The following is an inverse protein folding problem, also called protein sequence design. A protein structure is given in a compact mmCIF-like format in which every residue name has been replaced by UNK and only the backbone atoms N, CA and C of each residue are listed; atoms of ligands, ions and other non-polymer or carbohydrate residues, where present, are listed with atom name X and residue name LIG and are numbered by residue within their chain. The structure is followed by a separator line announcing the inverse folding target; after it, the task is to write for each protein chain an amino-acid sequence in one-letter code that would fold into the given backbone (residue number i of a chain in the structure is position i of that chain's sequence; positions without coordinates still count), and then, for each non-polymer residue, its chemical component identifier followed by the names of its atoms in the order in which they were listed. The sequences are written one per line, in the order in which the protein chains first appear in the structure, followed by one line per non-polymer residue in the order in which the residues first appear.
data_IF_869043488523
#
_entry.id   IF_869043488523
#
_cell.length_a   1.000
_cell.length_b   1.000
_cell.length_c   1.000
_cell.angle_alpha   90.00
_cell.angle_beta   90.00
_cell.angle_gamma   90.00
#
_symmetry.space_group_name_H-M   'P 1'
#
loop_
_entity.id
_entity.type
_entity.pdbx_description
1 polymer ?
#
# COMPACT_ATOMS: atom_id res chain seq x y z
N UNK A 1 7.55 0.69 -12.57
CA UNK A 1 8.06 0.75 -10.99
C UNK A 1 7.16 0.13 -10.56
N UNK A 2 8.21 -1.23 -9.37
CA UNK A 2 6.52 -1.68 -8.14
C UNK A 2 7.11 -0.97 -7.26
N UNK A 3 5.79 -1.20 -6.16
CA UNK A 3 5.79 -1.12 -5.28
C UNK A 3 4.88 -1.86 -4.25
N UNK A 4 5.78 -2.27 -3.16
CA UNK A 4 5.66 -3.30 -2.52
C UNK A 4 5.36 -3.13 -1.32
N UNK A 5 4.10 -2.88 -0.90
CA UNK A 5 3.48 -2.64 0.46
C UNK A 5 3.49 -3.77 1.44
N UNK A 6 4.52 -3.81 2.70
CA UNK A 6 4.59 -4.63 3.62
C UNK A 6 3.69 -3.84 4.71
N UNK A 7 3.17 -4.98 5.34
CA UNK A 7 2.54 -4.85 7.14
C UNK A 7 3.13 -5.75 7.55
N UNK A 8 3.24 -5.55 8.83
CA UNK A 8 4.19 -6.31 10.02
C UNK A 8 4.33 -6.11 11.22
N UNK A 9 4.30 -6.35 12.21
CA UNK A 9 4.74 -6.13 13.17
C UNK A 9 6.18 -6.43 13.94
N UNK A 10 7.35 -5.67 14.61
CA UNK A 10 8.13 -6.19 14.76
C UNK A 10 8.31 -6.75 16.03
N UNK A 11 9.29 -7.73 16.89
CA UNK A 11 9.58 -7.99 18.34
C UNK A 11 9.37 -7.22 19.54
N UNK A 12 8.90 -7.51 20.32
CA UNK A 12 9.17 -7.01 21.61
C UNK A 12 10.71 -7.13 22.06
N UNK A 13 10.90 -5.93 22.23
CA UNK A 13 10.87 -4.51 22.17
C UNK A 13 11.03 -3.55 21.56
N UNK A 14 11.40 -3.86 20.39
CA UNK A 14 11.61 -3.25 19.37
C UNK A 14 10.34 -2.08 18.84
N UNK A 15 10.65 -1.40 18.07
CA UNK A 15 9.71 -0.60 17.56
C UNK A 15 10.27 0.20 15.86
N UNK A 16 9.29 1.38 15.61
CA UNK A 16 9.54 1.58 14.20
C UNK A 16 11.35 2.47 14.44
N UNK A 17 11.62 2.53 15.59
CA UNK A 17 12.77 3.56 15.67
C UNK A 17 14.00 2.77 16.14
N UNK A 18 13.76 1.64 16.05
CA UNK A 18 15.08 0.22 16.53
C UNK A 18 15.96 0.35 15.80
N UNK A 19 17.38 0.30 16.23
CA UNK A 19 18.61 0.02 15.33
C UNK A 19 18.29 -1.01 14.26
N UNK A 20 17.49 -1.89 14.48
CA UNK A 20 17.75 -3.11 13.61
C UNK A 20 17.03 -3.15 12.74
N UNK A 21 15.58 -2.33 12.87
CA UNK A 21 14.85 -1.86 11.36
C UNK A 21 15.39 0.01 10.92
N UNK A 22 16.20 -0.22 11.66
CA UNK A 22 16.92 1.20 10.65
C UNK A 22 18.03 0.41 10.22
N UNK A 23 19.24 -0.59 10.41
CA UNK A 23 19.93 -1.22 9.66
C UNK A 23 19.19 -1.86 8.58
N UNK A 24 18.01 -2.44 8.47
CA UNK A 24 17.18 -3.41 7.39
C UNK A 24 17.13 -1.82 6.48
N UNK A 25 16.23 -0.87 6.88
CA UNK A 25 16.01 0.49 6.08
C UNK A 25 17.22 0.69 4.87
N UNK A 26 18.32 0.60 5.49
CA UNK A 26 19.93 1.08 5.38
C UNK A 26 20.04 0.61 4.39
N UNK A 27 20.02 -1.19 4.13
CA UNK A 27 20.18 -2.44 3.44
C UNK A 27 19.28 -1.52 1.64
N UNK A 28 18.00 -2.16 2.71
CA UNK A 28 17.18 -1.74 1.44
C UNK A 28 17.43 -0.40 0.68
N UNK A 29 17.62 0.92 1.02
CA UNK A 29 18.13 1.95 0.65
C UNK A 29 18.94 2.10 -0.45
N UNK A 30 19.79 0.74 -0.49
CA UNK A 30 20.95 0.79 -1.67
C UNK A 30 20.29 0.03 -2.96
N UNK A 31 19.03 -0.29 -3.14
CA UNK A 31 18.62 -1.12 -4.20
C UNK A 31 17.16 -1.12 -4.36
N UNK A 32 16.82 -0.01 -3.53
CA UNK A 32 15.11 0.47 -3.66
C UNK A 32 15.60 2.18 -4.27
N UNK A 33 14.27 2.54 -5.00
CA UNK A 33 14.06 3.49 -5.75
C UNK A 33 14.04 4.82 -4.17
N UNK A 34 12.88 4.30 -3.30
CA UNK A 34 12.69 4.88 -2.55
C UNK A 34 11.87 4.10 -1.40
N UNK A 35 11.77 4.59 -0.30
CA UNK A 35 10.63 3.52 0.70
C UNK A 35 10.53 5.20 1.79
N UNK A 36 8.95 4.83 2.18
CA UNK A 36 8.23 4.92 3.20
C UNK A 36 7.80 4.25 4.25
N UNK A 37 8.06 4.82 5.84
CA UNK A 37 7.56 3.78 6.67
C UNK A 37 6.52 4.38 7.68
N UNK A 38 5.76 3.66 8.16
CA UNK A 38 4.68 4.27 9.24
C UNK A 38 4.04 3.64 9.94
N UNK A 39 3.63 3.90 11.53
CA UNK A 39 2.75 2.94 11.93
C UNK A 39 0.67 3.08 11.11
N UNK A 40 0.34 2.20 10.96
CA UNK A 40 -0.89 2.27 10.41
C UNK A 40 -1.87 2.77 11.50
N UNK A 41 -2.57 3.56 11.49
CA UNK A 41 -3.48 4.27 12.00
C UNK A 41 -5.03 3.93 11.78
N UNK A 42 -6.35 3.86 12.98
CA UNK A 42 -7.51 4.10 12.49
C UNK A 42 -7.95 3.50 11.17
N UNK A 43 -8.29 2.47 11.16
CA UNK A 43 -8.87 1.33 10.41
C UNK A 43 -10.18 1.00 10.30
N UNK A 44 -10.97 0.85 9.39
CA UNK A 44 -12.35 -0.22 9.54
C UNK A 44 -11.66 -1.63 9.06
N UNK A 45 -10.72 -1.76 8.18
CA UNK A 45 -10.07 -3.33 8.23
C UNK A 45 -9.24 -3.46 9.17
N UNK A 46 -9.50 -4.75 9.83
CA UNK A 46 -8.35 -5.12 10.85
C UNK A 46 -7.02 -5.34 10.65
N UNK A 47 -6.61 -4.86 11.70
CA UNK A 47 -4.49 -4.56 12.22
C UNK A 47 -4.44 -5.02 13.39
N UNK A 48 -2.84 -5.32 13.14
CA UNK A 48 -2.39 -5.76 14.37
C UNK A 48 -1.80 -4.58 15.10
N UNK A 49 -2.21 -4.69 16.61
CA UNK A 49 -1.48 -3.64 17.41
C UNK A 49 -0.07 -2.87 17.08
N UNK A 50 0.28 -1.90 17.03
CA UNK A 50 1.68 -1.03 16.41
C UNK A 50 1.97 -1.83 15.30
N UNK A 51 1.13 -1.74 14.32
CA UNK A 51 1.46 -2.58 12.97
C UNK A 51 1.81 -1.41 12.15
N UNK A 52 2.98 -1.85 11.71
CA UNK A 52 4.24 -1.26 11.02
C UNK A 52 3.37 -1.19 9.32
N UNK A 53 3.26 -0.33 8.14
CA UNK A 53 3.37 -0.05 6.77
C UNK A 53 4.76 0.24 6.18
N UNK A 54 5.12 -0.55 5.67
CA UNK A 54 6.41 -0.50 4.74
C UNK A 54 6.42 0.08 3.05
N UNK A 55 6.41 0.62 2.65
CA UNK A 55 5.97 0.75 0.91
C UNK A 55 7.43 1.19 0.93
N UNK A 56 7.76 0.18 -0.17
CA UNK A 56 9.23 0.05 -0.67
C UNK A 56 8.81 0.76 -2.45
N UNK A 57 9.63 0.70 -2.93
CA UNK A 57 9.50 1.53 -4.53
C UNK A 57 10.99 0.73 -5.60
N UNK A 58 10.75 -0.44 -6.19
CA UNK A 58 11.82 -1.38 -6.40
C UNK A 58 12.04 -0.62 -7.98
N UNK A 59 13.21 -0.98 -9.15
CA UNK A 59 13.76 -0.57 -9.87
C UNK A 59 12.58 -1.46 -10.50
N UNK A 60 11.82 -1.91 -11.27
CA UNK A 60 11.69 -2.59 -12.74
C UNK A 60 12.06 -3.92 -12.73
N UNK A 61 13.63 -3.62 -12.96
CA UNK A 61 14.53 -4.72 -13.02
C UNK A 61 14.83 -5.67 -12.03
N UNK A 62 13.81 -5.38 -10.86
CA UNK A 62 13.87 -5.77 -9.49
C UNK A 62 13.25 -7.33 -9.66
N UNK A 63 14.27 -8.41 -8.96
CA UNK A 63 13.70 -9.86 -9.25
C UNK A 63 12.73 -10.35 -7.96
N UNK A 64 11.37 -11.17 -7.73
CA UNK A 64 10.87 -11.14 -6.86
C UNK A 64 12.25 -11.77 -5.65
N UNK A 65 12.91 -12.99 -6.48
CA UNK A 65 14.36 -13.27 -5.27
C UNK A 65 14.68 -12.53 -4.98
N UNK A 66 15.86 -11.12 -5.46
CA UNK A 66 16.75 -10.14 -4.99
C UNK A 66 15.78 -9.59 -4.29
N UNK A 67 14.49 -9.12 -4.31
CA UNK A 67 13.59 -8.29 -3.23
C UNK A 67 13.28 -9.02 -1.81
N UNK A 68 13.11 -10.29 -1.78
CA UNK A 68 13.14 -11.12 -0.73
C UNK A 68 14.33 -11.36 0.06
N UNK A 69 15.42 -11.53 -0.77
CA UNK A 69 16.75 -11.73 -0.24
C UNK A 69 17.32 -9.96 0.20
N UNK A 70 17.22 -9.35 -0.04
CA UNK A 70 17.26 -7.66 0.44
C UNK A 70 16.32 -7.62 2.01
N UNK A 71 14.67 -8.11 1.86
CA UNK A 71 14.37 -7.91 3.04
C UNK A 71 14.38 -8.69 4.12
N UNK A 72 14.70 -10.45 3.38
CA UNK A 72 15.47 -11.32 4.41
C UNK A 72 17.21 -10.73 5.28
N UNK A 73 17.76 -10.04 4.66
CA UNK A 73 19.42 -10.06 5.26
C UNK A 73 18.77 -10.11 6.73
N UNK A 74 19.02 -10.99 7.62
CA UNK A 74 19.11 -11.56 8.76
C UNK A 74 20.26 -10.44 8.99
N UNK A 75 20.12 -9.57 10.28
CA UNK A 75 21.14 -9.21 10.96
C UNK A 75 21.61 -10.17 12.33
N UNK A 76 22.51 -10.31 12.74
CA UNK A 76 22.95 -11.28 13.93
C UNK A 76 22.21 -11.93 14.37
N UNK A 77 21.07 -11.60 14.89
CA UNK A 77 20.23 -11.74 15.85
C UNK A 77 18.47 -12.28 14.98
N UNK A 78 18.47 -12.41 14.20
CA UNK A 78 17.52 -13.36 12.98
C UNK A 78 17.26 -12.22 11.96
N UNK A 79 15.68 -12.85 11.76
CA UNK A 79 14.85 -11.92 11.01
C UNK A 79 14.16 -10.27 11.60
N UNK A 80 14.64 -9.64 11.05
CA UNK A 80 13.71 -7.98 12.13
C UNK A 80 12.46 -8.20 11.88
N UNK A 81 11.94 -8.66 10.57
CA UNK A 81 10.58 -8.77 10.55
C UNK A 81 10.31 -9.71 10.67
N UNK A 82 9.26 -9.73 12.02
CA UNK A 82 8.32 -10.87 12.09
C UNK A 82 7.84 -11.99 10.99
N UNK A 83 7.71 -13.27 11.32
CA UNK A 83 6.85 -14.47 10.53
C UNK A 83 5.71 -14.03 10.23
N UNK A 84 5.39 -12.74 10.67
CA UNK A 84 3.38 -12.31 10.18
C UNK A 84 3.45 -11.59 9.15
N UNK A 85 4.36 -10.71 8.43
CA UNK A 85 4.62 -10.19 7.56
C UNK A 85 3.79 -10.52 6.35
N UNK A 86 3.05 -9.56 5.72
CA UNK A 86 2.53 -9.83 4.70
C UNK A 86 3.07 -8.41 3.87
N UNK A 87 2.31 -8.88 2.08
CA UNK A 87 2.97 -8.31 1.11
C UNK A 87 2.27 -8.07 -0.05
N UNK A 88 1.98 -6.83 -0.54
CA UNK A 88 1.22 -6.68 -1.44
C UNK A 88 2.05 -5.79 -2.71
N UNK A 89 1.64 -5.97 -3.99
CA UNK A 89 2.84 -5.65 -4.95
C UNK A 89 1.70 -5.21 -5.82
N UNK A 90 1.93 -3.65 -5.94
CA UNK A 90 1.40 -2.98 -6.95
C UNK A 90 2.66 -2.64 -8.38
N UNK A 91 1.90 -2.79 -9.66
CA UNK A 91 2.52 -2.45 -10.65
C UNK A 91 2.39 -0.89 -11.02
N UNK A 92 2.87 -0.06 -11.34
CA UNK A 92 2.52 1.32 -11.54
C UNK A 92 3.96 1.52 -12.80
N UNK A 93 2.93 2.29 -13.74
CA UNK A 93 3.78 2.97 -15.06
C UNK A 93 4.22 3.65 -14.35
N UNK A 94 5.61 4.04 -15.13
CA UNK A 94 6.76 5.18 -14.33
C UNK A 94 6.66 6.67 -14.83
N UNK A 95 5.42 7.00 -15.66
CA UNK A 95 4.95 8.29 -15.83
C UNK A 95 3.81 8.54 -14.56
N UNK A 96 3.17 7.86 -14.37
CA UNK A 96 2.34 7.50 -13.35
C UNK A 96 3.00 7.51 -11.60
N UNK A 97 4.04 7.20 -11.53
CA UNK A 97 4.65 7.67 -10.27
C UNK A 97 4.78 8.41 -9.50
N UNK A 98 4.72 9.78 -10.23
CA UNK A 98 4.37 10.99 -9.51
C UNK A 98 3.69 11.30 -8.67
N UNK A 99 2.35 10.81 -9.38
CA UNK A 99 1.25 10.11 -8.68
C UNK A 99 1.34 10.06 -7.31
N UNK A 100 1.84 8.47 -7.75
CA UNK A 100 1.54 7.75 -6.29
C UNK A 100 2.72 8.17 -5.46
N UNK A 101 3.98 8.88 -5.37
CA UNK A 101 4.62 9.51 -4.34
C UNK A 101 4.24 10.79 -3.58
N UNK A 102 3.18 11.71 -4.60
CA UNK A 102 2.29 12.75 -3.69
C UNK A 102 1.43 12.07 -2.23
N UNK A 103 0.82 10.66 -3.06
CA UNK A 103 0.28 10.15 -2.21
C UNK A 103 1.36 9.22 -0.28
N UNK A 104 2.65 9.20 -1.07
CA UNK A 104 3.52 8.44 0.03
C UNK A 104 3.88 10.08 1.03
N UNK A 105 3.88 10.90 0.08
CA UNK A 105 4.55 12.19 0.93
C UNK A 105 3.34 13.19 1.51
N UNK A 106 2.49 12.80 1.55
CA UNK A 106 1.21 13.66 2.27
C UNK A 106 0.78 13.27 3.23
N UNK A 107 0.14 14.44 4.55
CA UNK A 107 0.28 13.91 5.49
C UNK A 107 -0.73 12.98 6.07
N UNK A 108 -1.52 12.33 6.05
CA UNK A 108 -2.01 11.05 5.55
C UNK A 108 -1.94 10.41 4.04
N UNK A 109 -1.62 9.10 4.38
CA UNK A 109 -1.76 8.30 3.53
C UNK A 109 -2.66 6.84 4.06
N UNK A 110 -4.10 7.11 2.61
CA UNK A 110 -4.59 6.04 3.35
C UNK A 110 -4.49 4.94 1.67
N UNK A 111 -4.62 3.52 2.01
CA UNK A 111 -4.49 2.56 1.41
C UNK A 111 -5.94 1.85 1.49
N UNK A 112 -7.00 2.34 0.51
CA UNK A 112 -8.44 1.82 0.17
C UNK A 112 -8.46 0.52 -0.73
N UNK A 113 -9.11 -0.53 -0.67
CA UNK A 113 -9.43 -1.79 -1.28
C UNK A 113 -10.57 -1.90 -1.48
N UNK A 114 -10.66 -2.33 -2.69
CA UNK A 114 -11.99 -2.58 -3.69
C UNK A 114 -11.78 -4.27 -3.56
N UNK A 115 -11.97 -5.69 -2.82
CA UNK A 115 -12.07 -6.88 -3.44
C UNK A 115 -13.22 -7.02 -3.95
N UNK A 116 -13.08 -7.30 -4.98
CA UNK A 116 -13.81 -7.59 -6.16
C UNK A 116 -14.68 -9.14 -5.81
N UNK A 117 -16.02 -9.53 -5.51
CA UNK A 117 -16.48 -10.74 -5.54
C UNK A 117 -16.67 -11.83 -6.86
N UNK A 118 -16.73 -12.92 -7.05
CA UNK A 118 -16.49 -13.25 -8.39
C UNK A 118 -17.87 -13.27 -9.18
N UNK A 119 -18.76 -12.40 -8.88
CA UNK A 119 -19.71 -11.70 -9.69
C UNK A 119 -19.19 -10.80 -10.30
N UNK A 120 -18.48 -10.19 -9.88
CA UNK A 120 -18.08 -8.50 -10.66
C UNK A 120 -17.74 -9.05 -12.04
N UNK A 121 -18.81 -7.83 -13.32
CA UNK A 121 -18.15 -7.64 -14.55
C UNK A 121 -17.05 -7.23 -15.19
N UNK A 122 -16.02 -7.83 -14.37
CA UNK A 122 -14.76 -7.30 -14.98
C UNK A 122 -13.93 -7.16 -16.02
N UNK A 123 -15.20 -7.30 -17.20
CA UNK A 123 -15.13 -7.60 -18.73
C UNK A 123 -15.92 -6.13 -19.10
N UNK A 124 -16.35 -5.93 -17.96
CA UNK A 124 -17.12 -4.54 -19.50
C UNK A 124 -16.52 -3.15 -19.19
N UNK A 125 -16.52 -2.85 -19.89
CA UNK A 125 -15.92 -1.46 -20.39
C UNK A 125 -16.61 -0.39 -18.94
N UNK A 126 -18.04 -0.65 -18.95
CA UNK A 126 -18.81 0.52 -17.90
C UNK A 126 -17.90 0.20 -16.51
N UNK A 127 -18.01 -1.06 -16.29
CA UNK A 127 -17.55 -1.39 -14.78
C UNK A 127 -15.51 -0.93 -14.40
N UNK A 128 -14.60 -1.10 -15.74
CA UNK A 128 -13.56 -0.75 -15.58
C UNK A 128 -13.68 0.80 -15.40
N UNK A 129 -14.53 1.88 -16.77
CA UNK A 129 -13.91 2.49 -16.42
C UNK A 129 -14.39 2.92 -14.81
N UNK A 130 -15.66 2.42 -14.00
CA UNK A 130 -16.24 3.05 -12.39
C UNK A 130 -15.05 2.69 -12.01
N UNK A 131 -14.26 1.58 -11.96
CA UNK A 131 -12.92 1.40 -11.33
C UNK A 131 -12.12 2.46 -10.90
N UNK A 132 -11.60 2.76 -12.48
CA UNK A 132 -10.60 3.78 -12.92
C UNK A 132 -10.60 5.14 -12.65
N UNK A 133 -12.34 5.45 -12.09
CA UNK A 133 -12.89 7.05 -12.07
C UNK A 133 -12.90 7.03 -10.53
N UNK A 134 -13.16 5.95 -10.00
CA UNK A 134 -13.22 5.80 -8.04
C UNK A 134 -11.93 6.70 -7.88
N UNK A 135 -10.64 6.67 -8.46
CA UNK A 135 -9.67 7.00 -7.78
C UNK A 135 -9.69 8.84 -8.53
N UNK A 136 -10.26 9.26 -10.27
CA UNK A 136 -10.23 10.38 -10.69
C UNK A 136 -11.05 11.21 -10.15
N UNK A 137 -11.63 10.66 -9.18
CA UNK A 137 -12.81 11.83 -8.76
C UNK A 137 -12.30 12.42 -7.97
N UNK A 138 -11.20 11.86 -6.95
CA UNK A 138 -10.46 12.41 -5.85
C UNK A 138 -9.72 13.59 -6.37
N UNK A 139 -9.22 14.05 -7.27
CA UNK A 139 -8.65 15.10 -7.85
C UNK A 139 -9.57 16.63 -7.43
N UNK A 140 -10.89 16.29 -7.57
CA UNK A 140 -11.98 17.41 -7.43
C UNK A 140 -12.42 17.25 -5.78
N UNK A 141 -11.72 17.01 -5.28
CA UNK A 141 -12.19 16.49 -3.50
C UNK A 141 -11.14 17.20 -2.51
N UNK A 142 -11.35 18.62 -1.32
CA UNK A 142 -10.64 19.01 -0.62
C UNK A 142 -9.91 18.23 0.20
N UNK A 143 -8.72 18.58 0.09
CA UNK A 143 -7.40 18.12 0.93
C UNK A 143 -6.91 16.97 0.39
N UNK A 144 -7.23 16.33 -1.10
CA UNK A 144 -6.75 15.55 -1.70
C UNK A 144 -4.95 15.98 -2.37
N UNK A 145 -4.25 15.33 -1.81
CA UNK A 145 -2.76 15.69 -2.67
C UNK A 145 -2.19 14.78 -3.47
N UNK A 146 -2.35 13.88 -3.70
CA UNK A 146 -2.34 13.00 -5.07
C UNK A 146 -2.41 11.90 -5.21
N UNK A 147 -2.08 10.82 -5.64
CA UNK A 147 -2.55 9.35 -5.49
C UNK A 147 -2.87 8.31 -6.81
N UNK A 148 -2.34 7.22 -6.54
CA UNK A 148 -2.59 5.98 -7.57
C UNK A 148 -3.34 4.66 -7.59
N UNK A 149 -3.91 4.14 -8.35
CA UNK A 149 -4.76 2.35 -8.03
C UNK A 149 -3.82 1.90 -8.88
N UNK A 150 -3.99 0.48 -8.08
CA UNK A 150 -3.84 -0.90 -9.52
C UNK A 150 -4.29 -1.71 -8.66
N UNK A 151 -4.29 -2.80 -9.83
CA UNK A 151 -4.94 -4.27 -9.24
C UNK A 151 -3.76 -4.83 -8.71
N UNK A 152 -3.76 -4.93 -7.66
CA UNK A 152 -2.64 -6.44 -6.88
C UNK A 152 -2.21 -7.59 -7.31
N UNK A 153 -0.64 -7.33 -7.60
CA UNK A 153 -0.28 -8.29 -8.92
C UNK A 153 0.00 -10.19 -7.80
N UNK A 154 -0.07 -9.90 -6.74
CA UNK A 154 0.20 -10.98 -6.04
C UNK A 154 -0.45 -11.60 -4.97
N UNK A 155 -2.36 -10.91 -5.00
CA UNK A 155 -3.21 -11.77 -4.11
C UNK A 155 -4.16 -10.75 -4.39
N UNK A 156 -5.05 -11.66 -3.82
CA UNK A 156 -6.67 -11.25 -4.01
C UNK A 156 -7.04 -10.71 -2.12
N UNK A 157 -6.32 -10.78 -1.38
CA UNK A 157 -6.53 -10.83 -0.03
C UNK A 157 -5.89 -9.43 0.21
N UNK A 158 -7.09 -8.32 0.71
CA UNK A 158 -6.38 -7.11 0.83
C UNK A 158 -5.63 -7.46 2.62
N UNK A 159 -5.23 -8.22 3.27
CA UNK A 159 -4.36 -8.65 4.22
C UNK A 159 -3.33 -8.69 3.53
N UNK A 160 -2.94 -9.33 2.55
CA UNK A 160 -1.73 -9.47 1.69
C UNK A 160 -1.29 -10.67 1.91
N UNK A 161 -0.13 -10.99 0.93
CA UNK A 161 0.43 -12.56 0.93
C UNK A 161 1.17 -12.75 2.04
N UNK A 162 1.93 -13.96 2.86
CA UNK A 162 3.06 -14.06 2.85
C UNK A 162 4.16 -13.46 2.24
N UNK A 163 4.79 -12.52 2.58
CA UNK A 163 6.75 -11.98 2.26
C UNK A 163 7.74 -13.51 2.22
N UNK A 164 7.74 -13.56 0.85
CA UNK A 164 8.71 -14.68 0.38
C UNK A 164 7.45 -15.04 -0.47
N UNK A 165 6.45 -14.96 -0.83
CA UNK A 165 5.02 -15.62 -1.78
C UNK A 165 5.07 -15.01 -3.15
N UNK A 166 5.79 -13.84 -3.56
CA UNK A 166 5.60 -13.00 -4.34
C UNK A 166 6.13 -13.55 -5.93
N UNK A 167 6.94 -15.07 -5.53
CA UNK A 167 7.16 -15.47 -6.97
C UNK A 167 5.78 -15.96 -7.73
N UNK A 168 4.83 -15.80 -7.09
CA UNK A 168 3.25 -16.70 -8.10
C UNK A 168 2.81 -14.81 -8.16
N UNK A 169 2.54 -14.32 -9.24
CA UNK A 169 1.51 -13.24 -9.96
C UNK A 169 0.61 -14.25 -10.47
N UNK A 170 -0.62 -13.42 -10.01
CA UNK A 170 -1.93 -13.01 -10.67
C UNK A 170 -1.63 -12.98 -12.46
N UNK A 171 -2.08 -13.65 -13.17
CA UNK A 171 -2.72 -12.93 -14.09
C UNK A 171 -3.82 -11.80 -14.19
N UNK A 172 -3.80 -11.13 -15.70
CA UNK A 172 -4.66 -10.07 -15.92
C UNK A 172 -6.36 -10.87 -15.17
N UNK A 173 -6.52 -11.44 -15.97
CA UNK A 173 -7.93 -12.59 -15.34
C UNK A 173 -8.21 -13.00 -14.02
N UNK A 174 -7.32 -13.25 -13.24
CA UNK A 174 -7.52 -13.54 -12.05
C UNK A 174 -7.67 -12.75 -11.07
N UNK A 175 -6.88 -11.16 -11.08
CA UNK A 175 -6.98 -9.57 -10.70
C UNK A 175 -8.16 -9.64 -10.47
N UNK A 176 -8.63 -9.23 -9.06
CA UNK A 176 -9.91 -9.03 -8.12
C UNK A 176 -9.55 -7.83 -6.90
N UNK A 177 -8.34 -7.46 -6.63
CA UNK A 177 -8.13 -6.67 -5.32
C UNK A 177 -7.20 -5.54 -5.95
N UNK A 178 -8.61 -4.35 -6.06
CA UNK A 178 -8.00 -3.00 -6.54
C UNK A 178 -7.61 -2.02 -5.14
N UNK A 179 -6.13 -2.09 -5.37
CA UNK A 179 -5.41 -1.04 -4.58
C UNK A 179 -5.41 0.77 -4.68
N UNK A 180 -6.14 0.90 -4.26
CA UNK A 180 -6.17 2.50 -4.17
C UNK A 180 -5.01 3.54 -3.47
N UNK A 181 -4.09 3.92 -3.20
CA UNK A 181 -3.07 4.32 -2.42
C UNK A 181 -3.68 6.28 -2.66
N UNK A 182 -4.20 6.77 -1.88
CA UNK A 182 -4.50 8.00 -1.59
C UNK A 182 -3.69 8.76 -0.70
N UNK A 183 -3.25 10.06 -1.15
CA UNK A 183 -2.62 11.06 -0.34
C UNK A 183 -3.41 12.53 0.10
N UNK A 184 -3.89 12.27 1.15
CA UNK A 184 -4.77 13.75 2.04
C UNK A 184 -3.97 14.52 3.16
N UNK A 185 -4.66 15.26 3.01
CA UNK A 185 -4.42 16.60 4.08
C UNK A 185 -4.35 16.18 5.72
N UNK A 186 -5.32 14.94 5.73
CA UNK A 186 -6.39 14.93 7.01
C UNK A 186 -7.03 14.04 7.22
N UNK A 187 -7.51 12.68 7.89
CA UNK A 187 -8.32 11.92 7.76
C UNK A 187 -9.57 12.68 7.64
N UNK A 188 -9.76 13.44 8.61
CA UNK A 188 -11.09 14.45 8.61
C UNK A 188 -11.73 14.98 7.12
N UNK A 189 -10.35 15.41 6.82
CA UNK A 189 -10.75 16.19 5.41
C UNK A 189 -11.23 14.65 4.36
N UNK A 190 -10.56 13.48 4.30
CA UNK A 190 -11.03 12.34 3.70
C UNK A 190 -12.45 11.90 4.22
N UNK A 191 -12.84 11.60 5.73
CA UNK A 191 -13.94 11.45 5.84
C UNK A 191 -15.55 12.49 5.23
N UNK A 192 -14.99 13.76 4.87
CA UNK A 192 -15.57 14.82 4.48
C UNK A 192 -16.02 14.59 2.95
N UNK A 193 -14.52 14.23 2.50
CA UNK A 193 -15.37 13.95 1.20
C UNK A 193 -16.02 12.42 0.59
N UNK A 194 -15.81 11.52 1.43
CA UNK A 194 -16.50 10.37 1.51
C UNK A 194 -18.25 10.48 1.45
N UNK A 195 -18.86 11.85 2.42
CA UNK A 195 -20.30 11.92 2.25
C UNK A 195 -20.71 13.03 1.17
N UNK A 196 -19.89 13.17 0.05
CA UNK A 196 -20.14 13.82 -1.34
C UNK A 196 -21.29 13.21 -1.71
N UNK A 197 -21.82 13.67 -2.84
CA UNK A 197 -22.79 12.83 -4.20
C UNK A 197 -21.45 12.65 -5.07
N UNK A 198 -20.72 13.27 -5.17
CA UNK A 198 -19.30 12.67 -6.22
C UNK A 198 -18.87 11.61 -5.56
N UNK A 199 -18.38 11.66 -4.43
CA UNK A 199 -17.43 10.19 -3.97
C UNK A 199 -18.60 8.76 -3.78
N UNK A 200 -19.97 9.26 -3.86
CA UNK A 200 -20.94 8.40 -3.69
C UNK A 200 -21.58 7.64 -5.46
N UNK A 201 -21.32 8.49 -6.26
CA UNK A 201 -21.57 8.06 -7.77
C UNK A 201 -20.72 6.90 -8.24
N UNK A 202 -19.47 6.81 -8.03
CA UNK A 202 -18.75 5.34 -8.43
C UNK A 202 -19.18 4.33 -7.70
N UNK A 203 -18.56 4.45 -6.11
CA UNK A 203 -18.99 3.60 -4.79
C UNK A 203 -20.16 2.94 -5.19
N UNK A 204 -21.81 3.55 -5.34
CA UNK A 204 -22.76 3.09 -5.69
C UNK A 204 -22.63 1.69 -6.56
N UNK A 205 -22.58 2.41 -7.82
CA UNK A 205 -22.41 1.44 -8.99
C UNK A 205 -21.29 0.03 -8.38
N UNK A 206 -20.41 0.39 -7.88
CA UNK A 206 -19.36 -0.69 -7.55
C UNK A 206 -19.25 -1.58 -6.68
N UNK A 207 -20.56 -1.14 -5.35
CA UNK A 207 -20.86 -1.74 -3.98
C UNK A 207 -21.47 -2.99 -3.95
N UNK A 208 -22.19 -3.21 -5.12
CA UNK A 208 -22.69 -4.82 -5.13
C UNK A 208 -21.77 -5.15 -5.53
N UNK A 209 -20.60 -5.70 -5.79
CA UNK A 209 -19.56 -6.21 -6.39
C UNK A 209 -18.54 -6.49 -5.60
N UNK A 210 -18.53 -5.61 -4.14
CA UNK A 210 -17.79 -5.91 -2.69
C UNK A 210 -17.92 -7.02 -2.27
N UNK A 211 -16.77 -7.81 -2.77
CA UNK A 211 -16.45 -9.09 -1.19
C UNK A 211 -15.68 -8.10 -0.52
N UNK A 212 -15.23 -9.40 0.41
CA UNK A 212 -15.01 -9.56 1.90
C UNK A 212 -13.19 -8.87 1.41
N UNK A 213 -12.54 -7.87 2.38
CA UNK A 213 -11.53 -7.36 2.67
C UNK A 213 -11.77 -6.25 1.95
N UNK A 214 -12.80 -5.62 1.13
CA UNK A 214 -13.16 -4.12 0.97
C UNK A 214 -13.21 -3.10 2.08
N UNK A 215 -12.57 -2.31 2.10
CA UNK A 215 -11.76 -1.45 3.06
C UNK A 215 -10.99 -0.12 3.07
N UNK A 216 -10.92 0.45 3.98
CA UNK A 216 -9.18 0.69 4.18
C UNK A 216 -8.58 0.92 5.13
N UNK A 217 -7.21 1.42 5.34
CA UNK A 217 -6.54 2.06 6.44
C UNK A 217 -5.63 3.23 6.14
N UNK A 218 -5.33 3.74 7.19
CA UNK A 218 -4.36 4.95 6.56
C UNK A 218 -2.75 4.52 7.90
N UNK A 219 -2.15 5.31 7.06
CA UNK A 219 -0.85 5.22 7.57
C UNK A 219 -0.27 6.95 7.66
N UNK A 220 0.68 7.14 8.95
CA UNK A 220 1.39 8.47 8.78
C UNK A 220 3.03 8.18 8.46
N UNK A 221 3.65 8.44 7.10
CA UNK A 221 4.71 7.75 6.38
C UNK A 221 5.70 9.13 6.98
N UNK A 222 6.66 8.28 6.93
CA UNK A 222 7.95 9.06 7.05
C UNK A 222 8.81 9.08 6.10
N UNK A 223 9.19 9.11 4.99
CA UNK A 223 10.35 9.16 4.38
C UNK A 223 11.90 8.30 4.76
N UNK A 224 12.18 7.45 3.98
CA UNK A 224 13.81 6.99 4.75
C UNK A 224 14.78 7.81 3.93
N UNK A 225 15.53 9.15 4.78
CA UNK A 225 16.73 9.52 4.65
C UNK A 225 18.05 9.10 5.14
N UNK A 226 18.87 9.06 4.49
CA UNK A 226 20.48 8.40 4.78
C UNK A 226 20.77 9.52 6.01
N UNK A 227 20.46 10.59 6.07
CA UNK A 227 19.99 11.46 7.36
C UNK A 227 19.62 11.12 8.39
N UNK A 228 18.66 10.14 8.82
CA UNK A 228 18.35 10.04 9.99
C UNK A 228 18.50 9.63 10.82
N UNK A 229 19.27 10.61 11.36
CA UNK A 229 20.50 10.84 12.62
C UNK A 229 18.79 10.69 13.93
N UNK A 230 18.33 9.16 14.37
CA UNK A 230 17.35 9.42 15.03
C UNK A 230 17.45 10.33 16.30
N UNK A 231 16.46 11.03 16.00
CA UNK A 231 16.20 12.14 16.97
C UNK A 231 15.73 11.86 18.48
N UNK A 232 16.51 12.17 19.04
CA UNK A 232 16.41 11.63 20.76
C UNK A 232 14.80 12.34 21.11
#
# INVERSE_FOLDING_TARGET
MISQILRFTLPYPQTISSPEFRRLREIVSKVCISQYYGYTISAPLPRMTEEICWAIHWPTISTPAGRAATLGCSTAEGSVIGDNATSLLLEIDDDKASELIKAFEARVCEFAFIALSQDAPRESIDFQASMHKTYTDTYGMRGFEGGQWAYCSNTNDSLGDKLGSENVQLTSDEKRLGVYVLGWESVELHQAATKTALFAKEIDKLAPYFGPGSGAFYVYFRKHSNDDHGGT
#
